data_IF_687416336083
#
_entry.id   IF_687416336083
#
_cell.length_a   1.000
_cell.length_b   1.000
_cell.length_c   1.000
_cell.angle_alpha   90.00
_cell.angle_beta   90.00
_cell.angle_gamma   90.00
#
_symmetry.space_group_name_H-M   'P 1'
#
loop_
_entity.id
_entity.type
_entity.pdbx_description
1 polymer ?
#
# COMPACT_ATOMS: atom_id res chain seq x y z
N UNK A 1 -8.87 -20.42 -1.17
CA UNK A 1 -9.08 -19.50 -2.00
C UNK A 1 -9.48 -19.40 -3.13
N UNK A 2 -10.57 -18.42 -3.39
CA UNK A 2 -11.65 -19.22 -4.44
C UNK A 2 -10.91 -17.79 -5.26
N UNK A 3 -10.66 -17.93 -6.47
CA UNK A 3 -10.03 -16.98 -7.67
C UNK A 3 -11.30 -16.04 -7.92
N UNK A 4 -11.49 -15.07 -8.21
CA UNK A 4 -11.91 -14.04 -8.62
C UNK A 4 -12.23 -14.53 -10.52
N UNK A 5 -13.73 -14.80 -10.45
CA UNK A 5 -14.08 -15.10 -12.07
C UNK A 5 -13.42 -14.03 -13.08
N UNK A 6 -12.86 -14.63 -14.28
CA UNK A 6 -12.55 -14.23 -14.93
C UNK A 6 -13.07 -12.73 -15.63
N UNK A 7 -14.53 -12.54 -15.80
CA UNK A 7 -14.98 -11.48 -16.08
C UNK A 7 -14.86 -10.29 -15.05
N UNK A 8 -14.68 -10.86 -13.80
CA UNK A 8 -14.13 -9.74 -12.60
C UNK A 8 -12.69 -9.47 -12.04
N UNK A 9 -11.93 -10.13 -13.20
CA UNK A 9 -10.17 -9.80 -13.08
C UNK A 9 -9.79 -8.67 -13.87
N UNK A 10 -9.16 -8.00 -12.76
CA UNK A 10 -8.55 -6.59 -13.55
C UNK A 10 -7.87 -7.15 -14.69
N UNK A 11 -7.62 -6.41 -15.92
CA UNK A 11 -7.15 -6.81 -17.52
C UNK A 11 -5.62 -6.57 -17.25
N UNK A 12 -5.40 -5.19 -16.49
CA UNK A 12 -3.63 -4.60 -16.52
C UNK A 12 -3.62 -4.46 -14.81
N UNK A 13 -2.81 -3.87 -14.16
CA UNK A 13 -2.47 -2.75 -13.16
C UNK A 13 -3.46 -1.50 -13.21
N UNK A 14 -3.58 -0.54 -14.28
CA UNK A 14 -4.34 0.08 -14.13
C UNK A 14 -5.91 -0.01 -13.61
N UNK A 15 -6.32 -0.89 -14.51
CA UNK A 15 -7.66 -1.55 -13.78
C UNK A 15 -7.61 -1.71 -12.34
N UNK A 16 -6.02 -2.57 -12.11
CA UNK A 16 -6.03 -2.97 -10.60
C UNK A 16 -6.04 -1.50 -9.77
N UNK A 17 -5.42 -0.60 -10.12
CA UNK A 17 -5.73 0.82 -9.43
C UNK A 17 -7.09 1.02 -9.15
N UNK A 18 -7.56 1.60 -10.06
CA UNK A 18 -8.97 2.04 -10.43
C UNK A 18 -9.93 0.83 -9.67
N UNK A 19 -10.04 -0.34 -9.33
CA UNK A 19 -10.49 -1.17 -8.31
C UNK A 19 -10.39 -0.75 -6.76
N UNK A 20 -8.90 -0.77 -6.66
CA UNK A 20 -8.27 -0.38 -5.29
C UNK A 20 -9.10 1.31 -5.28
N UNK A 21 -9.29 2.30 -5.79
CA UNK A 21 -9.99 3.39 -5.71
C UNK A 21 -11.06 3.47 -5.50
N UNK A 22 -11.76 3.02 -5.77
CA UNK A 22 -13.27 2.53 -5.75
C UNK A 22 -13.45 2.04 -4.05
N UNK A 23 -12.61 1.12 -3.64
CA UNK A 23 -12.81 0.37 -2.17
C UNK A 23 -12.47 1.66 -1.44
N UNK A 24 -11.48 2.10 -1.38
CA UNK A 24 -10.67 3.02 -0.99
C UNK A 24 -11.19 4.43 -0.70
N UNK A 25 -12.18 4.57 -1.39
CA UNK A 25 -13.34 5.61 -1.04
C UNK A 25 -14.10 5.46 0.00
N UNK A 26 -13.94 4.69 0.53
CA UNK A 26 -15.16 4.15 1.14
C UNK A 26 -14.05 4.16 2.94
N UNK A 27 -13.09 4.69 2.59
CA UNK A 27 -12.50 5.10 4.28
C UNK A 27 -11.72 6.38 4.04
N UNK A 28 -10.98 7.10 5.14
CA UNK A 28 -10.35 7.80 4.84
C UNK A 28 -8.93 7.74 4.48
N UNK A 29 -7.98 7.50 3.90
CA UNK A 29 -6.82 7.06 3.60
C UNK A 29 -5.62 7.84 4.46
N UNK A 30 -5.39 6.74 5.25
CA UNK A 30 -3.93 7.30 6.05
C UNK A 30 -2.87 6.66 5.90
N UNK A 31 -2.44 6.10 4.52
CA UNK A 31 -1.14 5.66 4.38
C UNK A 31 -0.95 4.86 3.14
N UNK A 32 0.15 4.40 2.55
CA UNK A 32 0.00 3.53 1.60
C UNK A 32 1.29 2.42 2.10
N UNK A 33 1.10 0.94 1.75
CA UNK A 33 2.38 -0.23 1.60
C UNK A 33 3.04 -0.14 0.31
N UNK A 34 3.44 -0.18 0.14
CA UNK A 34 4.83 -0.22 -0.99
C UNK A 34 5.07 -1.81 -0.70
N UNK A 35 4.52 -3.05 -2.05
CA UNK A 35 5.12 -3.81 -2.14
C UNK A 35 6.59 -4.06 -3.86
N UNK A 36 6.62 -5.06 -3.33
CA UNK A 36 7.56 -6.04 -4.42
C UNK A 36 8.97 -4.87 -4.73
N UNK A 37 9.62 -4.25 -4.07
CA UNK A 37 10.65 -3.52 -3.75
C UNK A 37 12.11 -4.11 -4.77
N UNK A 38 11.59 -5.31 -3.96
CA UNK A 38 13.24 -5.79 -5.04
C UNK A 38 12.95 -6.86 -6.22
N UNK A 39 13.74 -6.90 -6.98
CA UNK A 39 13.66 -7.30 -8.45
C UNK A 39 12.94 -9.22 -7.69
N UNK A 40 13.50 -10.03 -6.69
CA UNK A 40 12.83 -10.84 -6.59
C UNK A 40 11.48 -10.93 -6.21
N UNK A 41 11.22 -10.29 -5.36
CA UNK A 41 9.67 -9.81 -5.07
C UNK A 41 8.98 -9.32 -6.26
N UNK A 42 9.22 -8.68 -7.42
CA UNK A 42 8.87 -8.29 -8.59
C UNK A 42 8.82 -9.67 -9.22
N UNK A 43 9.54 -10.46 -9.31
CA UNK A 43 9.55 -11.88 -10.47
C UNK A 43 8.35 -12.71 -9.62
N UNK A 44 8.85 -12.87 -8.19
CA UNK A 44 7.36 -13.46 -7.59
C UNK A 44 5.95 -13.38 -8.01
N UNK A 45 5.43 -12.34 -7.85
CA UNK A 45 4.47 -11.65 -7.78
C UNK A 45 4.29 -11.19 -9.78
N UNK A 46 5.33 -11.13 -10.71
CA UNK A 46 4.69 -11.11 -12.03
C UNK A 46 4.89 -9.97 -12.72
N UNK A 47 5.25 -8.91 -11.65
CA UNK A 47 5.33 -7.35 -12.06
C UNK A 47 6.83 -7.15 -12.49
N UNK A 48 7.05 -6.21 -13.17
CA UNK A 48 8.50 -5.28 -13.28
C UNK A 48 8.73 -3.89 -12.74
N UNK A 49 7.80 -3.82 -11.13
CA UNK A 49 8.41 -1.85 -10.56
C UNK A 49 7.36 -2.71 -9.06
N UNK A 50 7.80 -1.73 -8.49
CA UNK A 50 7.13 -2.08 -7.15
C UNK A 50 5.37 -1.14 -7.48
N UNK A 51 4.60 -1.99 -6.56
CA UNK A 51 3.21 -1.51 -6.65
C UNK A 51 2.97 -0.90 -4.83
N UNK A 52 1.92 -0.09 -5.15
CA UNK A 52 1.21 0.47 -3.75
C UNK A 52 0.23 0.31 -3.52
N UNK A 53 -0.42 0.13 -2.16
CA UNK A 53 -1.84 -0.50 -1.79
C UNK A 53 -2.40 0.90 -0.89
N UNK A 54 -3.45 1.29 -0.79
CA UNK A 54 -3.90 2.45 -0.01
C UNK A 54 -4.49 1.35 1.80
N UNK A 55 -4.07 2.38 2.73
CA UNK A 55 -4.23 1.99 3.93
C UNK A 55 -5.26 2.89 4.17
N UNK A 56 -6.60 2.04 4.75
CA UNK A 56 -7.42 2.81 5.48
C UNK A 56 -7.46 2.88 6.88
N UNK A 57 -7.77 4.08 7.13
CA UNK A 57 -8.10 4.82 8.42
C UNK A 57 -8.43 3.44 9.81
N UNK A 58 -9.49 2.68 9.13
CA UNK A 58 -10.05 1.82 9.72
C UNK A 58 -9.23 0.93 9.72
N UNK A 59 -8.03 0.50 9.29
CA UNK A 59 -7.14 -1.02 9.26
C UNK A 59 -6.03 -0.45 10.27
N UNK A 60 -6.02 0.81 10.69
CA UNK A 60 -4.59 1.74 11.89
C UNK A 60 -5.07 1.22 12.37
N UNK A 61 -4.15 0.59 14.00
CA UNK A 61 -4.34 0.26 15.18
C UNK A 61 -3.32 1.64 16.07
N UNK A 62 -3.65 1.62 17.11
CA UNK A 62 -2.72 2.16 18.20
C UNK A 62 -1.96 1.11 18.66
N UNK A 63 -0.77 1.10 18.88
CA UNK A 63 0.22 0.46 19.19
C UNK A 63 0.22 -0.88 20.13
N UNK A 64 -1.18 -0.39 21.25
CA UNK A 64 -1.47 -1.22 22.24
C UNK A 64 -3.07 -2.09 21.82
N UNK A 65 -2.57 -2.05 20.21
CA UNK A 65 -4.53 -2.34 19.62
C UNK A 65 -4.27 -3.86 19.61
N UNK A 66 -5.15 -4.62 19.41
CA UNK A 66 -5.54 -6.03 18.96
C UNK A 66 -6.33 -5.84 17.95
N UNK A 67 -5.21 -6.72 16.96
CA UNK A 67 -6.30 -6.72 15.72
C UNK A 67 -6.77 -8.40 15.40
N UNK A 68 -7.81 -8.32 15.29
CA UNK A 68 -8.94 -9.24 14.77
C UNK A 68 -8.12 -10.02 13.35
N UNK A 69 -7.80 -11.42 13.59
CA UNK A 69 -7.09 -12.17 12.44
C UNK A 69 -8.37 -12.99 11.93
N UNK A 70 -9.38 -13.18 12.04
CA UNK A 70 -10.98 -14.28 11.78
C UNK A 70 -10.88 -13.87 10.47
N UNK A 71 -10.65 -13.02 10.18
CA UNK A 71 -10.82 -13.66 8.25
C UNK A 71 -9.63 -13.20 7.75
N UNK A 72 -8.63 -13.08 8.41
CA UNK A 72 -7.63 -13.41 7.39
C UNK A 72 -6.74 -14.47 7.33
N UNK A 73 -6.92 -15.36 6.01
CA UNK A 73 -6.57 -16.61 5.79
C UNK A 73 -5.24 -16.19 5.42
N UNK A 74 -4.07 -15.47 5.48
CA UNK A 74 -2.99 -15.89 5.22
C UNK A 74 -2.42 -16.32 6.45
N UNK A 75 -3.11 -15.40 7.61
CA UNK A 75 -2.20 -15.56 8.86
C UNK A 75 -0.95 -15.28 9.10
N UNK A 76 -0.45 -13.96 8.57
CA UNK A 76 1.06 -13.73 8.17
C UNK A 76 1.05 -12.24 9.21
N UNK A 77 2.08 -12.24 9.94
CA UNK A 77 2.47 -10.89 10.10
C UNK A 77 3.65 -10.37 9.20
N UNK A 78 4.05 -9.02 8.84
CA UNK A 78 5.28 -8.57 8.58
C UNK A 78 5.61 -7.28 9.17
N UNK A 79 6.95 -7.27 9.42
CA UNK A 79 7.55 -6.16 9.81
C UNK A 79 8.11 -4.95 9.13
N UNK A 80 7.53 -3.66 8.35
CA UNK A 80 7.86 -2.77 7.70
C UNK A 80 8.56 -1.38 8.48
N UNK A 81 9.25 -0.79 7.17
CA UNK A 81 9.29 0.69 8.03
C UNK A 81 8.60 1.44 7.74
N UNK A 82 7.83 2.49 8.43
CA UNK A 82 7.00 3.32 8.35
C UNK A 82 7.90 4.92 8.15
N UNK A 83 7.15 5.47 6.92
CA UNK A 83 8.00 6.68 6.90
C UNK A 83 7.28 7.23 7.13
N UNK A 84 6.66 8.47 8.59
CA UNK A 84 5.53 9.44 8.73
C UNK A 84 5.38 10.60 8.43
N UNK A 85 5.23 11.05 7.22
CA UNK A 85 5.32 12.43 6.73
C UNK A 85 4.62 13.33 7.85
N UNK A 86 5.67 14.79 7.77
CA UNK A 86 5.28 15.90 8.65
C UNK A 86 4.26 16.57 7.13
N UNK A 87 4.98 16.93 6.28
CA UNK A 87 4.49 17.45 5.25
C UNK A 87 3.68 17.09 4.04
N UNK A 88 2.77 17.70 3.09
CA UNK A 88 1.76 17.16 1.75
C UNK A 88 3.27 17.17 0.95
N UNK A 89 2.86 15.90 0.19
CA UNK A 89 3.66 16.14 -1.26
C UNK A 89 2.74 16.21 -1.97
N UNK A 90 2.25 17.09 -2.73
CA UNK A 90 1.12 17.51 -3.80
C UNK A 90 1.56 16.68 -4.96
N UNK A 91 0.90 16.61 -5.86
CA UNK A 91 0.82 15.72 -7.29
C UNK A 91 1.06 16.73 -8.11
N UNK A 92 2.09 16.32 -8.76
CA UNK A 92 3.39 17.10 -9.82
C UNK A 92 3.38 16.08 -11.04
N UNK A 93 3.40 17.12 -12.50
CA UNK A 93 4.21 16.71 -13.19
C UNK A 93 5.78 16.11 -13.47
N UNK A 94 6.73 16.68 -12.85
CA UNK A 94 7.70 16.22 -12.48
C UNK A 94 7.74 15.29 -10.98
N UNK A 95 8.45 14.49 -11.20
CA UNK A 95 8.78 13.25 -10.26
C UNK A 95 9.43 14.17 -8.99
N UNK A 96 9.34 13.72 -7.96
CA UNK A 96 9.97 14.16 -6.76
C UNK A 96 11.52 13.62 -6.60
N UNK A 97 12.45 14.43 -6.65
CA UNK A 97 13.60 13.82 -5.37
C UNK A 97 14.17 13.45 -4.41
N UNK A 98 14.52 12.14 -4.00
CA UNK A 98 14.70 11.26 -2.52
C UNK A 98 14.99 12.52 -1.41
N UNK A 99 15.54 13.73 -1.79
CA UNK A 99 15.96 15.13 -1.03
C UNK A 99 14.41 16.04 -0.72
N UNK A 100 13.61 16.07 -2.03
CA UNK A 100 12.89 16.39 -1.61
C UNK A 100 11.49 15.51 -0.24
N UNK A 101 11.59 14.12 -0.97
CA UNK A 101 10.86 13.44 -0.13
C UNK A 101 11.21 13.34 1.44
N UNK A 102 12.55 12.94 1.69
CA UNK A 102 13.07 12.92 2.75
C UNK A 102 12.58 14.04 3.52
N UNK A 103 12.79 15.40 3.31
CA UNK A 103 12.58 17.05 3.53
C UNK A 103 11.24 16.39 4.64
N UNK A 104 10.21 15.86 3.40
CA UNK A 104 8.56 15.57 3.83
C UNK A 104 9.19 14.59 5.45
N UNK A 105 9.58 13.94 5.74
CA UNK A 105 9.80 12.25 6.82
C UNK A 105 9.73 13.21 7.77
N UNK A 106 8.63 12.80 8.71
CA UNK A 106 8.83 13.42 9.97
C UNK A 106 9.40 12.59 11.26
N UNK A 107 8.97 11.37 10.62
CA UNK A 107 9.67 10.06 11.69
C UNK A 107 9.84 8.88 10.91
N UNK A 108 10.61 8.28 11.29
CA UNK A 108 10.56 6.54 10.77
C UNK A 108 10.23 5.70 11.85
N UNK A 109 9.15 4.50 11.71
CA UNK A 109 8.78 4.05 12.82
C UNK A 109 9.24 2.22 11.99
N UNK A 110 9.06 1.30 13.04
CA UNK A 110 9.04 -0.02 12.73
C UNK A 110 7.84 -0.30 13.24
#
# INVERSE_FOLDING_TARGET
MTMLPPAAQPADLEQGYQVQDVVAAQDAVAGWKVAATSLAGQNHIGITHPIAGQLGASCVLDSAGTADMRGNLMQAAEAEFVFEFSANLPAREKSYETDEIMACVGALRL
#
